data_IF_461810666333
#
_entry.id   IF_461810666333
#
_cell.length_a   1.000
_cell.length_b   1.000
_cell.length_c   1.000
_cell.angle_alpha   90.00
_cell.angle_beta   90.00
_cell.angle_gamma   90.00
#
_symmetry.space_group_name_H-M   'P 1'
#
loop_
_entity.id
_entity.type
_entity.pdbx_description
1 polymer ?
#
# COMPACT_ATOMS: atom_id res chain seq x y z
N UNK A 1 -16.52 17.40 -33.25
CA UNK A 1 -16.64 15.89 -33.01
C UNK A 1 -15.68 15.87 -31.98
N UNK A 2 -16.17 14.74 -31.15
CA UNK A 2 -15.51 13.90 -30.09
C UNK A 2 -15.27 12.89 -29.95
N UNK A 3 -13.67 12.38 -30.29
CA UNK A 3 -13.49 11.43 -30.98
C UNK A 3 -13.76 10.45 -29.74
N UNK A 4 -14.23 9.61 -29.44
CA UNK A 4 -14.55 8.93 -28.58
C UNK A 4 -13.33 7.97 -28.71
N UNK A 5 -11.92 7.76 -27.90
CA UNK A 5 -11.06 6.50 -28.20
C UNK A 5 -12.18 5.34 -27.31
N UNK A 6 -12.64 4.29 -27.66
CA UNK A 6 -12.54 3.56 -27.07
C UNK A 6 -11.26 2.17 -26.92
N UNK A 7 -11.10 2.33 -25.69
CA UNK A 7 -9.68 1.92 -25.37
C UNK A 7 -9.86 0.02 -25.04
N UNK A 8 -9.74 -0.74 -25.99
CA UNK A 8 -10.28 -1.67 -26.33
C UNK A 8 -9.66 -2.78 -25.07
N UNK A 9 -10.15 -3.07 -23.99
CA UNK A 9 -9.78 -3.74 -22.83
C UNK A 9 -9.74 -5.10 -23.57
N UNK A 10 -8.65 -5.64 -23.48
CA UNK A 10 -8.16 -7.12 -24.22
C UNK A 10 -8.31 -7.97 -23.04
N UNK A 11 -9.23 -8.01 -22.11
CA UNK A 11 -9.04 -9.32 -21.18
C UNK A 11 -8.81 -10.88 -22.11
N UNK A 12 -7.27 -11.56 -21.51
CA UNK A 12 -6.90 -12.81 -21.92
C UNK A 12 -7.83 -13.75 -20.77
N UNK A 13 -8.34 -14.79 -21.50
CA UNK A 13 -8.74 -15.78 -20.88
C UNK A 13 -7.58 -16.81 -20.74
N UNK A 14 -6.57 -16.95 -19.59
CA UNK A 14 -5.81 -17.92 -19.21
C UNK A 14 -5.91 -19.35 -18.69
N UNK A 15 -6.60 -20.04 -19.74
CA UNK A 15 -6.92 -21.12 -19.51
C UNK A 15 -5.08 -21.97 -18.78
N UNK A 16 -5.64 -22.48 -17.53
CA UNK A 16 -4.63 -22.38 -16.57
C UNK A 16 -5.65 -23.81 -16.05
N UNK A 17 -5.05 -24.98 -16.20
CA UNK A 17 -6.05 -26.07 -15.27
C UNK A 17 -5.65 -26.01 -14.12
N UNK A 18 -6.25 -24.81 -13.53
CA UNK A 18 -6.11 -24.26 -11.69
C UNK A 18 -7.72 -25.26 -11.18
N UNK A 19 -7.20 -25.47 -9.84
CA UNK A 19 -8.26 -26.26 -9.21
C UNK A 19 -8.61 -25.14 -7.89
N UNK A 20 -9.97 -24.58 -7.87
CA UNK A 20 -10.61 -24.41 -6.96
C UNK A 20 -10.07 -24.28 -5.36
N UNK A 21 -9.37 -23.90 -4.55
CA UNK A 21 -8.80 -24.17 -3.50
C UNK A 21 -9.88 -24.45 -2.07
N UNK A 22 -11.26 -24.03 -2.35
CA UNK A 22 -12.60 -24.40 -1.59
C UNK A 22 -13.34 -25.32 -2.19
N UNK A 23 -13.54 -26.22 -3.57
CA UNK A 23 -13.96 -27.22 -3.73
C UNK A 23 -13.73 -27.95 -4.71
N UNK A 24 -12.00 -27.77 -5.19
CA UNK A 24 -11.77 -28.78 -6.10
C UNK A 24 -11.93 -28.54 -7.44
N UNK A 25 -13.10 -27.91 -8.41
CA UNK A 25 -13.61 -27.64 -9.63
C UNK A 25 -12.25 -26.78 -10.32
N UNK A 26 -12.40 -27.10 -11.78
CA UNK A 26 -11.51 -26.02 -12.06
C UNK A 26 -12.61 -24.81 -12.35
N UNK A 27 -10.98 -23.80 -12.50
CA UNK A 27 -11.61 -22.54 -12.29
C UNK A 27 -11.33 -21.63 -13.63
N UNK A 28 -11.89 -20.96 -14.16
CA UNK A 28 -11.33 -19.88 -14.98
C UNK A 28 -10.86 -18.10 -14.25
N UNK A 29 -9.13 -18.28 -14.82
CA UNK A 29 -8.33 -17.77 -14.67
C UNK A 29 -9.06 -16.35 -16.02
N UNK A 30 -9.06 -15.08 -15.37
CA UNK A 30 -8.82 -13.88 -16.57
C UNK A 30 -7.48 -12.92 -15.77
N UNK A 31 -6.38 -12.93 -17.03
CA UNK A 31 -5.74 -11.66 -16.74
C UNK A 31 -5.76 -10.41 -17.43
N UNK A 32 -5.79 -9.09 -17.25
CA UNK A 32 -5.85 -7.82 -17.65
C UNK A 32 -4.75 -7.18 -17.48
N UNK A 33 -3.73 -6.44 -18.77
CA UNK A 33 -2.84 -5.99 -18.42
C UNK A 33 -3.34 -4.59 -18.73
N UNK A 34 -3.26 -3.23 -17.78
CA UNK A 34 -3.58 -1.81 -17.89
C UNK A 34 -2.16 -1.00 -17.34
N UNK A 35 -2.83 -0.12 -17.77
CA UNK A 35 -1.50 1.15 -17.35
C UNK A 35 -2.48 2.37 -16.54
N UNK A 36 -1.93 1.97 -15.27
CA UNK A 36 -3.01 3.37 -14.13
C UNK A 36 -1.75 4.17 -13.98
N UNK A 37 -2.38 5.65 -13.64
CA UNK A 37 -1.23 6.73 -13.22
C UNK A 37 -0.27 5.97 -11.71
N UNK A 38 0.45 6.45 -11.30
CA UNK A 38 1.57 6.70 -10.69
C UNK A 38 2.23 4.91 -10.31
N UNK A 39 1.59 4.17 -10.87
CA UNK A 39 2.25 2.62 -10.55
C UNK A 39 2.47 2.16 -11.62
N UNK A 40 1.91 3.09 -13.10
CA UNK A 40 2.34 2.00 -14.75
C UNK A 40 1.72 1.46 -14.60
N UNK A 41 2.58 0.50 -15.46
CA UNK A 41 1.87 -1.01 -16.28
C UNK A 41 1.38 -1.97 -15.05
N UNK A 42 0.13 -2.19 -15.08
CA UNK A 42 -0.33 -3.45 -13.72
C UNK A 42 -0.68 -4.99 -14.31
N UNK A 43 -0.69 -5.59 -13.99
CA UNK A 43 -1.39 -7.17 -14.37
C UNK A 43 -2.44 -7.16 -13.24
N UNK A 44 -3.90 -7.31 -13.38
CA UNK A 44 -4.89 -7.67 -12.65
C UNK A 44 -5.26 -9.27 -13.25
N UNK A 45 -5.20 -10.53 -12.00
CA UNK A 45 -5.68 -11.42 -12.44
C UNK A 45 -6.90 -11.48 -11.12
N UNK A 46 -7.68 -12.13 -12.01
CA UNK A 46 -9.11 -12.84 -11.28
C UNK A 46 -9.72 -13.81 -11.54
N UNK A 47 -10.12 -14.80 -10.56
CA UNK A 47 -10.30 -16.19 -10.43
C UNK A 47 -11.76 -16.19 -9.74
N UNK A 48 -12.58 -16.32 -10.84
CA UNK A 48 -14.11 -17.16 -9.84
C UNK A 48 -14.13 -18.60 -10.19
N UNK A 49 -15.29 -19.30 -8.77
CA UNK A 49 -15.69 -20.18 -9.39
C UNK A 49 -17.06 -20.42 -8.76
N UNK A 50 -17.87 -21.16 -9.15
CA UNK A 50 -18.94 -21.49 -9.50
C UNK A 50 -19.70 -21.99 -7.77
N UNK A 51 -18.70 -21.99 -6.96
CA UNK A 51 -18.80 -22.09 -5.57
C UNK A 51 -19.01 -21.11 -4.89
N UNK A 52 -19.05 -19.82 -5.38
CA UNK A 52 -18.72 -18.60 -4.89
C UNK A 52 -17.29 -17.98 -4.23
N UNK A 53 -16.18 -18.76 -4.55
CA UNK A 53 -15.04 -18.28 -4.35
C UNK A 53 -14.31 -17.60 -5.54
N UNK A 54 -14.26 -15.80 -5.07
CA UNK A 54 -13.51 -15.72 -5.85
C UNK A 54 -12.12 -14.41 -5.42
N UNK A 55 -12.06 -14.77 -6.22
CA UNK A 55 -9.98 -14.22 -5.88
C UNK A 55 -9.59 -12.98 -6.91
N UNK A 56 -9.28 -12.22 -6.61
CA UNK A 56 -8.61 -10.57 -7.62
C UNK A 56 -7.75 -10.42 -6.92
N UNK A 57 -6.20 -10.06 -7.87
CA UNK A 57 -5.03 -9.48 -7.18
C UNK A 57 -4.78 -8.96 -8.46
N UNK A 58 -3.62 -7.53 -7.79
CA UNK A 58 -3.72 -6.86 -8.48
C UNK A 58 -1.85 -6.79 -8.95
N UNK A 59 -1.22 -7.05 -9.42
CA UNK A 59 0.42 -6.84 -9.70
C UNK A 59 0.94 -5.98 -10.68
N UNK A 60 2.11 -4.81 -9.94
CA UNK A 60 2.41 -4.03 -10.20
C UNK A 60 3.90 -4.63 -10.97
N UNK A 61 3.67 -4.37 -12.57
CA UNK A 61 4.73 -5.07 -13.60
C UNK A 61 5.84 -3.84 -13.33
N UNK A 62 5.59 -2.69 -13.57
CA UNK A 62 6.69 -1.51 -13.59
C UNK A 62 7.59 -1.13 -12.69
N UNK A 63 8.61 -1.37 -12.72
CA UNK A 63 9.71 -0.55 -11.62
C UNK A 63 10.01 0.78 -12.49
N UNK A 64 10.66 1.01 -11.31
CA UNK A 64 11.05 2.82 -11.23
C UNK A 64 12.42 3.04 -10.27
N UNK A 65 12.70 3.97 -9.96
CA UNK A 65 14.26 4.12 -9.32
C UNK A 65 13.50 3.95 -7.97
N UNK A 66 14.55 3.74 -7.33
CA UNK A 66 14.09 3.56 -5.93
C UNK A 66 13.95 5.10 -5.29
N UNK A 67 13.00 5.44 -4.55
CA UNK A 67 12.58 6.70 -3.63
C UNK A 67 12.37 6.98 -2.34
N UNK A 68 12.65 8.21 -1.79
CA UNK A 68 12.30 8.22 -0.57
C UNK A 68 11.21 9.64 -0.69
N UNK A 69 9.72 9.66 -0.35
CA UNK A 69 9.45 10.83 -0.30
C UNK A 69 9.05 11.18 1.40
N UNK A 70 9.34 12.53 1.61
CA UNK A 70 9.22 12.99 2.98
C UNK A 70 8.17 14.38 3.05
N UNK A 71 7.17 14.16 3.81
CA UNK A 71 6.73 15.13 3.55
C UNK A 71 6.25 16.02 5.15
N UNK A 72 6.59 16.85 5.69
CA UNK A 72 6.38 17.30 7.41
C UNK A 72 4.72 17.58 7.42
N UNK A 73 4.10 17.39 8.51
CA UNK A 73 2.93 17.26 8.29
C UNK A 73 2.07 18.01 9.30
N UNK A 74 1.81 19.34 9.66
CA UNK A 74 1.90 20.51 9.91
C UNK A 74 1.01 21.49 10.31
N UNK A 75 -0.14 21.25 9.25
CA UNK A 75 -1.57 22.36 8.88
C UNK A 75 -2.73 20.74 8.69
N UNK A 76 -3.98 21.05 9.01
CA UNK A 76 -4.99 20.87 8.51
C UNK A 76 -5.47 20.42 7.17
N UNK A 77 -4.15 21.18 6.15
CA UNK A 77 -4.65 21.15 5.10
C UNK A 77 -3.22 19.94 4.66
N UNK A 78 -2.26 20.10 5.33
CA UNK A 78 -1.59 18.71 4.74
C UNK A 78 -1.87 17.41 4.95
N UNK A 79 -3.14 17.19 5.74
CA UNK A 79 -4.10 15.69 5.87
C UNK A 79 -4.54 15.40 4.54
N UNK A 80 -4.82 16.36 4.01
CA UNK A 80 -5.26 15.79 2.22
C UNK A 80 -3.86 15.66 1.45
N UNK A 81 -3.22 16.27 1.94
CA UNK A 81 -1.73 15.51 1.09
C UNK A 81 -2.03 14.14 0.67
N UNK A 82 -1.75 13.74 -1.29
CA UNK A 82 -2.13 12.80 -1.42
C UNK A 82 -0.77 11.54 -1.32
N UNK A 83 -1.65 10.51 -0.94
CA UNK A 83 -0.11 9.53 -0.57
C UNK A 83 -0.84 8.07 -1.81
N UNK A 84 0.48 7.42 -1.94
CA UNK A 84 0.00 6.40 -3.36
C UNK A 84 1.13 5.14 -2.37
N UNK A 85 0.85 4.15 -1.98
CA UNK A 85 1.69 3.34 -1.40
C UNK A 85 1.72 1.93 -2.34
N UNK A 86 2.70 1.23 -2.98
CA UNK A 86 2.32 0.25 -3.79
C UNK A 86 3.02 -0.91 -2.98
N UNK A 87 2.52 -1.84 -3.48
CA UNK A 87 2.93 -3.16 -2.65
C UNK A 87 4.66 -3.23 -1.90
N UNK A 88 5.19 -2.66 -2.54
CA UNK A 88 6.76 -2.47 -1.90
C UNK A 88 7.19 -1.24 -1.20
N UNK A 89 5.89 -0.43 -0.75
CA UNK A 89 6.66 0.72 0.17
C UNK A 89 6.19 0.52 1.54
N UNK A 90 7.11 0.98 2.09
CA UNK A 90 7.68 1.33 3.72
C UNK A 90 7.56 2.66 4.22
N UNK A 91 6.10 2.61 5.07
CA UNK A 91 5.47 4.47 5.27
C UNK A 91 6.14 4.35 6.81
N UNK A 92 6.82 5.10 7.16
CA UNK A 92 7.16 5.69 8.78
C UNK A 92 6.96 7.12 9.26
N UNK A 93 6.23 7.06 10.47
CA UNK A 93 5.95 8.06 10.94
C UNK A 93 7.51 8.30 12.21
N UNK A 94 8.51 8.78 12.14
CA UNK A 94 9.53 9.06 13.30
C UNK A 94 9.28 9.34 14.83
N UNK A 95 8.18 10.41 14.58
CA UNK A 95 7.24 11.30 16.07
C UNK A 95 6.96 10.22 16.95
N UNK A 96 5.98 9.16 15.89
CA UNK A 96 5.52 8.32 16.36
C UNK A 96 5.84 6.63 16.76
N UNK A 97 7.02 6.86 16.44
CA UNK A 97 8.16 5.58 16.34
C UNK A 97 7.10 4.64 15.70
N UNK A 98 5.88 4.67 14.23
CA UNK A 98 5.66 3.99 14.13
C UNK A 98 6.48 3.45 12.21
N UNK A 99 6.05 2.32 11.91
CA UNK A 99 6.60 1.96 10.98
C UNK A 99 5.81 0.65 10.17
N UNK A 100 5.19 0.67 8.95
CA UNK A 100 4.65 -0.21 8.40
C UNK A 100 5.39 -0.69 7.24
N UNK A 101 5.92 -1.87 7.31
CA UNK A 101 6.76 -2.48 6.28
C UNK A 101 5.99 -3.52 5.55
N UNK A 102 6.07 -3.97 3.82
CA UNK A 102 5.11 -4.59 3.09
C UNK A 102 5.66 -5.77 3.40
N UNK A 103 4.64 -6.32 3.93
CA UNK A 103 4.20 -7.88 4.16
C UNK A 103 3.74 -9.08 2.66
N UNK A 104 3.64 -9.96 2.23
CA UNK A 104 3.24 -11.16 0.96
C UNK A 104 2.02 -10.28 1.17
N UNK A 105 1.12 -10.10 1.87
CA UNK A 105 -0.50 -9.82 1.36
C UNK A 105 -0.77 -8.40 1.34
N UNK A 106 0.48 -7.62 1.26
CA UNK A 106 0.35 -6.08 1.05
C UNK A 106 -0.16 -5.79 -0.30
N UNK A 107 -0.86 -4.83 -0.06
CA UNK A 107 -1.89 -4.24 -1.26
C UNK A 107 -1.74 -2.74 -1.57
N UNK A 108 -1.64 -2.44 -2.84
CA UNK A 108 -1.19 -1.24 -3.22
C UNK A 108 -2.40 -0.22 -3.00
N UNK A 109 -2.88 0.94 -2.42
CA UNK A 109 -3.87 1.91 -2.36
C UNK A 109 -3.23 3.52 -2.65
N UNK A 110 -4.33 4.48 -3.05
CA UNK A 110 -4.39 5.17 -3.34
C UNK A 110 -5.17 6.16 -1.90
N UNK A 111 -4.62 7.36 -1.23
CA UNK A 111 -4.93 7.49 -0.24
C UNK A 111 -4.44 9.12 -0.19
N UNK A 112 -4.46 9.69 1.55
CA UNK A 112 -4.54 11.17 2.14
C UNK A 112 -3.68 10.03 2.93
N UNK A 113 -3.11 11.57 3.79
CA UNK A 113 -2.34 11.51 4.93
C UNK A 113 -3.01 11.06 5.86
N UNK A 114 -4.26 11.64 6.11
CA UNK A 114 -5.31 11.34 7.02
C UNK A 114 -6.02 10.14 7.03
N UNK A 115 -6.32 9.53 5.86
CA UNK A 115 -6.57 7.79 5.52
C UNK A 115 -5.08 6.92 6.29
N UNK A 116 -3.98 7.57 5.82
CA UNK A 116 -3.00 6.61 6.67
C UNK A 116 -2.94 6.42 8.07
N UNK A 117 -3.22 7.87 8.64
CA UNK A 117 -3.47 7.85 10.08
C UNK A 117 -4.62 6.73 10.53
N UNK A 118 -5.50 6.65 9.40
CA UNK A 118 -7.17 6.13 9.94
C UNK A 118 -6.79 4.62 9.70
N UNK A 119 -5.53 3.85 9.07
CA UNK A 119 -5.26 2.44 8.82
C UNK A 119 -4.11 1.94 10.29
N UNK A 120 -3.34 2.92 10.60
CA UNK A 120 -2.72 2.80 11.40
C UNK A 120 -3.77 2.96 12.68
N UNK A 121 -4.59 3.33 13.13
CA UNK A 121 -5.74 3.44 14.27
C UNK A 121 -6.26 1.99 14.16
N UNK A 122 -6.95 1.19 13.11
CA UNK A 122 -7.07 -0.05 12.83
C UNK A 122 -6.15 -1.37 13.65
N UNK A 123 -4.71 -0.93 12.56
CA UNK A 123 -3.92 -2.05 13.23
C UNK A 123 -3.76 -1.42 14.59
N UNK A 124 -2.94 -0.12 15.49
CA UNK A 124 -3.01 -0.29 16.54
C UNK A 124 -4.05 -0.42 17.42
N UNK A 125 -5.56 -0.40 17.19
CA UNK A 125 -6.68 -0.75 17.84
C UNK A 125 -7.14 -1.96 17.97
N UNK A 126 -6.33 -3.01 16.95
CA UNK A 126 -6.25 -4.26 16.94
C UNK A 126 -5.34 -4.87 17.82
N UNK A 127 -4.05 -4.14 17.97
CA UNK A 127 -2.65 -4.58 19.12
C UNK A 127 -3.10 -4.52 20.14
N UNK A 128 -3.57 -3.02 20.29
CA UNK A 128 -4.36 -3.01 22.14
C UNK A 128 -5.29 -4.23 22.13
N UNK A 129 -5.98 -4.54 21.67
CA UNK A 129 -7.08 -5.81 22.00
C UNK A 129 -6.23 -7.04 22.29
N UNK A 130 -5.01 -6.92 21.67
CA UNK A 130 -4.48 -8.32 22.41
C UNK A 130 -3.50 -7.86 22.89
N UNK A 131 -2.91 -7.05 23.60
CA UNK A 131 -1.84 -6.70 24.50
C UNK A 131 -2.69 -7.45 25.28
N UNK A 132 -1.05 -8.39 26.31
CA UNK A 132 -1.26 -9.03 27.08
C UNK A 132 -0.91 -8.48 28.63
N UNK A 133 0.02 -7.02 28.76
CA UNK A 133 0.35 -6.07 29.61
C UNK A 133 -0.53 -5.14 29.71
N UNK A 134 -0.83 -4.18 30.42
CA UNK A 134 -1.43 -2.95 30.94
C UNK A 134 0.06 -1.89 30.32
N UNK A 135 0.79 -2.24 30.21
CA UNK A 135 1.83 -0.96 29.85
C UNK A 135 1.99 -1.20 28.15
N UNK A 136 1.65 -2.25 27.55
CA UNK A 136 1.42 -2.01 25.86
C UNK A 136 0.07 -1.68 25.73
N UNK A 137 -0.76 -1.47 26.64
CA UNK A 137 -2.47 -1.33 26.60
C UNK A 137 -2.08 0.56 26.37
N UNK A 138 -1.00 0.80 27.61
CA UNK A 138 -1.43 2.22 28.17
C UNK A 138 -0.33 2.69 26.86
N UNK A 139 0.83 2.28 26.51
CA UNK A 139 1.16 3.04 25.01
C UNK A 139 0.42 2.40 23.63
N UNK A 140 -0.51 1.77 23.92
CA UNK A 140 -1.28 1.79 22.04
C UNK A 140 -2.46 2.84 22.53
N UNK A 141 -3.36 3.19 23.77
CA UNK A 141 -3.92 3.89 23.84
C UNK A 141 -3.40 6.06 23.93
N UNK A 142 -2.15 5.64 24.34
CA UNK A 142 -0.89 7.16 24.05
C UNK A 142 -1.27 7.69 22.96
N UNK A 143 -0.67 6.43 21.59
CA UNK A 143 -0.66 6.38 20.47
C UNK A 143 -2.33 7.10 19.64
N UNK A 144 -2.91 6.17 20.18
CA UNK A 144 -4.33 6.41 19.58
C UNK A 144 -4.72 7.89 19.63
N UNK A 145 -4.60 8.14 20.96
CA UNK A 145 -4.45 9.52 21.45
C UNK A 145 -3.93 10.74 20.34
N UNK A 146 -2.68 10.90 19.80
CA UNK A 146 -1.80 11.53 19.72
C UNK A 146 -2.10 11.11 17.97
N UNK A 147 -2.89 10.28 17.17
CA UNK A 147 -3.21 9.96 16.71
C UNK A 147 -4.49 10.73 15.72
N UNK A 148 -5.69 10.92 16.93
CA UNK A 148 -6.53 11.32 17.13
C UNK A 148 -6.72 12.94 17.14
N UNK A 149 -5.49 13.38 17.66
CA UNK A 149 -4.96 15.23 17.78
C UNK A 149 -5.01 15.57 16.33
N UNK A 150 -3.69 15.05 15.93
CA UNK A 150 -3.12 14.78 14.63
C UNK A 150 -4.48 15.18 13.68
N UNK A 151 -5.78 14.14 14.06
CA UNK A 151 -7.21 14.48 12.80
C UNK A 151 -7.78 14.97 13.67
N UNK A 152 -7.98 15.75 14.71
CA UNK A 152 -8.74 17.03 14.77
C UNK A 152 -8.09 17.82 14.62
N UNK A 153 -7.28 18.50 13.45
CA UNK A 153 -6.16 19.69 13.02
C UNK A 153 -4.75 20.03 13.86
N UNK A 154 -4.46 19.13 14.75
CA UNK A 154 -2.99 20.01 15.52
C UNK A 154 -1.82 18.74 14.85
N UNK A 155 -1.74 18.77 13.61
CA UNK A 155 -0.58 17.40 13.06
C UNK A 155 0.27 17.85 13.51
N UNK A 156 1.53 17.46 13.82
CA UNK A 156 2.99 17.86 13.91
C UNK A 156 3.96 16.36 13.81
N UNK A 157 3.54 15.93 12.33
CA UNK A 157 4.71 14.66 12.05
C UNK A 157 4.84 14.71 11.07
N UNK A 158 6.27 13.81 10.57
CA UNK A 158 6.86 13.41 9.50
C UNK A 158 6.35 12.40 8.89
N UNK A 159 5.64 12.41 7.51
CA UNK A 159 5.31 11.02 6.84
C UNK A 159 6.46 11.06 5.99
N UNK A 160 7.00 9.95 6.42
CA UNK A 160 8.06 9.35 5.07
C UNK A 160 8.06 7.71 4.61
N UNK A 161 7.98 7.98 3.03
CA UNK A 161 7.95 6.45 2.02
C UNK A 161 8.64 6.42 1.80
N UNK A 162 9.30 5.13 1.55
CA UNK A 162 10.57 4.39 0.82
C UNK A 162 9.82 3.25 0.23
N UNK A 163 9.90 3.61 -0.89
CA UNK A 163 9.99 2.51 -1.94
C UNK A 163 11.42 1.60 -2.83
N UNK A 164 11.64 0.52 -2.85
CA UNK A 164 12.55 -0.14 -3.23
C UNK A 164 12.51 -0.40 -5.12
N UNK A 165 11.22 -0.19 -5.26
CA UNK A 165 10.44 -0.55 -6.73
C UNK A 165 10.06 1.00 -7.24
N UNK A 166 10.25 2.01 -6.45
CA UNK A 166 9.61 3.44 -7.03
C UNK A 166 8.16 3.48 -7.83
N UNK A 167 7.63 3.17 -7.14
CA UNK A 167 6.12 2.83 -7.26
C UNK A 167 4.87 3.87 -6.32
N UNK A 168 5.34 4.05 -5.15
CA UNK A 168 5.21 4.94 -4.40
C UNK A 168 5.56 6.26 -4.55
N UNK A 169 4.22 7.05 -3.89
CA UNK A 169 4.78 8.70 -3.98
C UNK A 169 3.83 9.29 -2.40
N UNK A 170 4.43 10.47 -2.08
CA UNK A 170 3.62 11.55 -1.44
C UNK A 170 3.47 12.56 -2.42
N UNK A 171 2.47 13.24 -2.90
CA UNK A 171 2.16 14.71 -3.81
C UNK A 171 1.29 15.25 -3.27
N UNK A 172 2.12 16.83 -3.41
CA UNK A 172 1.60 17.81 -2.43
C UNK A 172 2.71 18.96 -2.54
N UNK A 173 2.41 20.23 -1.40
CA UNK A 173 3.36 21.09 -1.23
C UNK A 173 4.31 20.68 -0.42
N UNK A 174 5.52 21.18 -0.63
CA UNK A 174 6.88 21.11 0.63
C UNK A 174 6.67 19.47 0.83
N UNK A 175 6.84 18.61 -0.40
CA UNK A 175 7.17 16.83 0.24
C UNK A 175 8.78 16.95 -0.76
N UNK A 176 9.25 16.67 -0.19
CA UNK A 176 10.94 16.44 -0.36
C UNK A 176 10.97 15.39 -1.15
N UNK A 177 11.69 14.55 -2.12
CA UNK A 177 11.99 13.50 -2.77
C UNK A 177 13.45 13.23 -2.98
N UNK A 178 13.99 12.19 -2.46
CA UNK A 178 15.25 11.77 -2.66
C UNK A 178 15.54 10.32 -3.19
N UNK A 179 16.33 9.99 -4.01
CA UNK A 179 16.88 8.87 -4.44
C UNK A 179 18.05 7.87 -3.23
N UNK A 180 17.13 6.53 -3.05
CA UNK A 180 17.72 5.86 -2.55
C UNK A 180 18.87 5.15 -2.98
N UNK A 181 19.92 5.31 -2.10
CA UNK A 181 21.45 4.30 -2.32
C UNK A 181 20.85 2.84 -2.39
N UNK A 182 21.78 2.34 -3.54
CA UNK A 182 21.71 1.03 -3.49
C UNK A 182 21.24 0.12 -2.22
N UNK A 183 22.53 -0.01 -1.48
CA UNK A 183 22.26 0.02 0.26
C UNK A 183 21.02 0.17 0.77
N UNK A 184 20.43 1.04 0.90
CA UNK A 184 19.23 1.27 1.21
C UNK A 184 18.28 0.28 1.00
N UNK A 185 18.26 0.62 -0.37
CA UNK A 185 17.44 0.18 -0.99
C UNK A 185 17.09 -1.83 -1.14
N UNK A 186 18.26 -2.08 -0.85
CA UNK A 186 18.74 -3.56 -0.57
C UNK A 186 18.07 -3.35 1.08
N UNK A 187 18.06 -3.00 1.81
CA UNK A 187 18.11 -3.19 3.59
C UNK A 187 16.28 -3.11 3.48
N UNK A 188 16.12 -2.51 2.79
CA UNK A 188 13.93 -2.45 2.62
C UNK A 188 13.19 -3.68 2.31
N UNK A 189 12.66 -4.13 3.42
CA UNK A 189 11.63 -4.90 2.82
C UNK A 189 10.82 -4.99 1.38
N UNK A 190 10.87 -5.93 0.71
CA UNK A 190 10.36 -5.78 -0.57
C UNK A 190 8.94 -6.54 -1.01
N UNK A 191 8.30 -6.83 0.21
CA UNK A 191 6.67 -7.89 0.26
C UNK A 191 7.02 -9.24 -0.54
N UNK A 192 8.19 -9.06 -1.28
CA UNK A 192 8.74 -10.55 -2.50
C UNK A 192 9.11 -11.73 -1.50
N UNK A 193 8.76 -12.99 -1.01
CA UNK A 193 9.62 -14.02 -0.79
C UNK A 193 10.54 -13.96 -1.66
N UNK A 194 11.77 -14.38 -1.37
CA UNK A 194 12.59 -15.19 -2.54
C UNK A 194 12.61 -16.80 -1.72
N UNK A 195 11.99 -17.44 -2.39
CA UNK A 195 12.16 -19.29 -2.33
C UNK A 195 13.40 -19.61 -2.77
N UNK A 196 14.39 -19.48 -1.91
CA UNK A 196 15.86 -20.49 -2.00
C UNK A 196 15.43 -21.63 -2.55
N UNK A 197 16.44 -21.79 -3.25
CA UNK A 197 16.28 -23.53 -3.90
C UNK A 197 17.13 -24.49 -3.34
#
# INVERSE_FOLDING_TARGET
MIDSGQENFSSTLVSSENKCPVCGSSVHMYSNQDNIPYFGDILEVSIFCHCGFKFVDTIILSQKEPLRHMKRVCSEGDLWTRVIRSTSGTIRIPEWGVEIEPGPASEAYITNVEGVIERIQGVVGMARRWSETDEEREKADALLCTMQEARDGKPDFTIVIEDPQGNSAVIGDGVEVTKLTEEEAQGLPSGMYVIQK
#
